data_IF_540691581575
#
_entry.id   IF_540691581575
#
_cell.length_a   1.000
_cell.length_b   1.000
_cell.length_c   1.000
_cell.angle_alpha   90.00
_cell.angle_beta   90.00
_cell.angle_gamma   90.00
#
_symmetry.space_group_name_H-M   'P 1'
#
loop_
_entity.id
_entity.type
_entity.pdbx_description
1 polymer ?
#
# COMPACT_ATOMS: atom_id res chain seq x y z
N UNK A 1 41.55 -22.80 11.08
CA UNK A 1 41.38 -21.19 11.70
C UNK A 1 41.61 -20.67 10.45
N UNK A 2 41.09 -20.26 10.12
CA UNK A 2 41.21 -18.87 9.12
C UNK A 2 41.45 -17.10 9.49
N UNK A 3 42.09 -16.62 8.55
CA UNK A 3 42.43 -15.14 8.65
C UNK A 3 41.68 -14.49 7.55
N UNK A 4 41.12 -13.58 7.94
CA UNK A 4 40.65 -12.68 7.07
C UNK A 4 41.57 -11.53 6.43
N UNK A 5 41.43 -10.99 5.32
CA UNK A 5 42.42 -10.00 5.24
C UNK A 5 41.68 -8.19 4.78
N UNK A 6 42.24 -7.31 4.45
CA UNK A 6 41.40 -5.88 4.43
C UNK A 6 40.66 -6.08 3.17
N UNK A 7 40.35 -7.14 2.12
CA UNK A 7 39.38 -7.07 1.14
C UNK A 7 38.19 -8.33 1.21
N UNK A 8 38.28 -8.47 2.46
CA UNK A 8 37.56 -9.85 3.26
C UNK A 8 37.75 -11.18 2.98
N UNK A 9 38.62 -11.48 1.79
CA UNK A 9 39.44 -13.01 1.75
C UNK A 9 40.17 -13.17 2.65
N UNK A 10 39.45 -14.60 2.53
CA UNK A 10 40.13 -15.82 4.06
C UNK A 10 41.22 -16.64 3.32
N UNK A 11 41.81 -16.89 4.26
CA UNK A 11 43.34 -17.61 3.93
C UNK A 11 43.39 -18.63 5.31
N UNK A 12 44.10 -19.57 5.37
CA UNK A 12 44.62 -20.53 6.21
C UNK A 12 45.28 -19.85 6.72
N UNK A 13 45.11 -19.76 8.47
CA UNK A 13 46.45 -18.89 9.38
C UNK A 13 47.37 -19.53 9.54
N UNK A 14 48.11 -18.85 9.24
CA UNK A 14 49.83 -19.57 9.06
C UNK A 14 50.19 -18.76 10.48
N UNK A 15 50.97 -19.56 11.18
CA UNK A 15 51.68 -19.44 12.76
C UNK A 15 52.79 -18.00 12.59
N UNK A 16 52.36 -17.09 13.28
CA UNK A 16 53.39 -15.82 13.51
C UNK A 16 54.57 -15.62 14.11
N UNK A 17 55.65 -15.32 14.05
CA UNK A 17 56.79 -15.68 15.25
C UNK A 17 56.92 -14.87 16.21
N UNK A 18 56.56 -15.48 17.23
CA UNK A 18 56.57 -14.64 18.32
C UNK A 18 57.65 -13.82 18.58
N UNK A 19 58.02 -12.32 19.03
CA UNK A 19 59.33 -11.01 19.11
C UNK A 19 59.21 -11.66 20.10
N UNK A 20 60.90 -12.29 20.39
CA UNK A 20 61.97 -12.99 21.52
C UNK A 20 63.08 -12.12 21.08
N UNK A 21 63.53 -11.02 21.16
CA UNK A 21 64.31 -10.56 21.08
C UNK A 21 65.30 -10.23 22.32
N UNK A 22 64.04 -10.22 23.24
CA UNK A 22 64.64 -9.00 24.66
C UNK A 22 63.56 -9.23 25.89
N UNK A 23 64.53 -9.49 26.92
CA UNK A 23 63.96 -9.82 28.24
C UNK A 23 62.57 -9.20 29.01
N UNK A 24 61.58 -9.15 28.93
CA UNK A 24 60.47 -8.89 30.09
C UNK A 24 59.46 -9.20 28.80
N UNK A 25 58.20 -9.14 29.45
CA UNK A 25 56.88 -9.65 29.14
C UNK A 25 56.54 -8.40 27.45
N UNK A 26 55.88 -9.51 26.64
CA UNK A 26 55.46 -8.79 25.30
C UNK A 26 54.39 -9.20 25.15
N UNK A 27 53.37 -8.60 24.33
CA UNK A 27 51.92 -8.48 24.09
C UNK A 27 52.08 -8.96 22.28
N UNK A 28 51.23 -9.78 22.21
CA UNK A 28 50.83 -10.43 20.34
C UNK A 28 49.54 -10.34 20.28
N UNK A 29 49.22 -9.63 19.90
CA UNK A 29 47.70 -9.64 19.06
C UNK A 29 47.14 -10.38 17.90
N UNK A 30 46.42 -11.35 17.78
CA UNK A 30 46.41 -12.16 16.43
C UNK A 30 44.64 -11.56 16.44
N UNK A 31 44.16 -10.48 15.36
CA UNK A 31 43.13 -10.03 15.34
C UNK A 31 42.51 -10.82 13.70
N UNK A 32 41.23 -11.05 13.43
CA UNK A 32 40.46 -11.32 11.98
C UNK A 32 40.50 -12.83 12.03
N UNK A 33 40.44 -13.68 13.30
CA UNK A 33 40.45 -15.12 13.28
C UNK A 33 39.26 -15.49 13.00
N UNK A 34 38.89 -16.39 11.82
CA UNK A 34 37.44 -17.53 11.99
C UNK A 34 37.98 -18.66 12.27
N UNK A 35 36.93 -19.36 12.27
CA UNK A 35 36.87 -21.18 12.26
C UNK A 35 36.70 -21.15 11.23
N UNK A 36 37.47 -22.03 10.56
CA UNK A 36 36.87 -22.83 9.38
C UNK A 36 35.80 -23.62 8.94
N UNK A 37 35.22 -24.12 10.35
CA UNK A 37 33.94 -25.36 10.31
C UNK A 37 32.74 -24.55 11.62
N UNK A 38 31.77 -25.05 11.30
CA UNK A 38 30.64 -24.47 12.82
C UNK A 38 30.88 -26.06 13.27
N UNK A 39 30.29 -25.79 14.41
CA UNK A 39 30.19 -27.50 15.36
C UNK A 39 28.65 -27.68 15.19
N UNK A 40 28.70 -29.13 14.76
CA UNK A 40 27.59 -29.96 14.23
C UNK A 40 26.47 -29.80 15.85
N UNK A 41 25.51 -30.35 15.02
CA UNK A 41 24.11 -30.59 15.78
C UNK A 41 23.59 -29.05 16.66
N UNK A 42 23.99 -28.19 16.10
CA UNK A 42 23.65 -26.38 16.69
C UNK A 42 22.32 -26.38 16.72
N UNK A 43 21.41 -26.84 16.22
CA UNK A 43 19.99 -26.99 15.96
C UNK A 43 19.21 -27.52 17.41
N UNK A 44 18.28 -26.90 17.88
CA UNK A 44 17.47 -27.14 19.06
C UNK A 44 16.33 -28.43 19.02
N UNK A 45 16.10 -29.14 19.75
CA UNK A 45 15.86 -30.26 19.60
C UNK A 45 14.03 -30.03 20.57
N UNK A 46 13.48 -29.90 20.22
CA UNK A 46 11.82 -29.44 20.95
C UNK A 46 11.90 -28.53 22.15
N UNK A 47 12.68 -26.97 21.34
CA UNK A 47 12.68 -26.06 22.17
C UNK A 47 13.91 -26.04 23.55
N UNK A 48 14.68 -27.33 23.32
CA UNK A 48 16.06 -27.35 24.27
C UNK A 48 16.98 -27.75 23.46
N UNK A 49 18.02 -27.69 24.50
CA UNK A 49 19.50 -27.65 23.98
C UNK A 49 19.37 -28.89 22.78
N UNK A 50 19.92 -29.11 21.87
CA UNK A 50 20.30 -30.71 21.35
C UNK A 50 21.48 -31.92 22.26
N UNK A 51 20.84 -32.50 23.17
CA UNK A 51 22.05 -33.43 23.54
C UNK A 51 22.96 -33.65 22.44
N UNK A 52 23.43 -34.16 21.35
CA UNK A 52 24.29 -34.31 21.01
C UNK A 52 25.06 -33.61 20.44
N UNK A 53 24.83 -31.88 20.54
CA UNK A 53 25.97 -30.65 20.58
C UNK A 53 27.19 -31.23 20.58
N UNK A 54 27.37 -30.32 19.43
CA UNK A 54 29.08 -30.73 19.27
C UNK A 54 29.85 -29.52 19.88
N UNK A 55 31.18 -29.24 20.34
CA UNK A 55 31.86 -28.38 20.32
C UNK A 55 33.36 -28.09 20.27
N UNK A 56 33.88 -26.76 19.83
CA UNK A 56 35.35 -26.85 19.61
C UNK A 56 36.30 -26.13 21.26
N UNK A 57 37.18 -26.50 21.06
CA UNK A 57 38.14 -25.73 22.13
C UNK A 57 39.04 -25.04 21.10
N UNK A 58 39.08 -23.92 21.42
CA UNK A 58 40.61 -23.02 20.94
C UNK A 58 41.98 -23.32 21.69
N UNK A 59 42.80 -24.27 20.56
CA UNK A 59 44.14 -24.35 21.68
C UNK A 59 45.41 -23.04 21.10
N UNK A 60 45.77 -22.59 22.06
CA UNK A 60 46.69 -21.63 21.98
C UNK A 60 48.27 -21.98 22.11
N UNK A 61 48.82 -22.20 21.33
CA UNK A 61 50.48 -23.49 21.38
C UNK A 61 51.47 -22.35 20.98
N UNK A 62 52.33 -21.99 21.99
CA UNK A 62 54.00 -21.54 22.22
C UNK A 62 55.02 -22.22 21.42
N UNK A 63 55.50 -22.31 20.37
CA UNK A 63 56.93 -23.98 19.89
C UNK A 63 57.65 -22.93 19.40
N UNK A 64 58.60 -23.95 20.13
CA UNK A 64 60.26 -23.19 19.67
C UNK A 64 60.39 -24.35 18.22
N UNK A 65 61.08 -23.67 17.23
CA UNK A 65 61.03 -24.11 15.89
C UNK A 65 62.51 -24.06 16.12
N UNK A 66 63.40 -25.82 16.17
CA UNK A 66 64.65 -25.76 15.72
C UNK A 66 65.02 -26.82 14.56
N UNK A 67 66.29 -27.06 14.50
CA UNK A 67 66.80 -28.06 13.30
C UNK A 67 66.37 -29.05 13.35
N UNK A 68 65.85 -29.54 14.76
CA UNK A 68 65.51 -31.56 14.96
C UNK A 68 64.00 -31.64 15.45
N UNK A 69 63.25 -30.02 14.88
CA UNK A 69 61.78 -30.20 14.86
C UNK A 69 61.19 -28.97 15.54
N UNK A 70 59.70 -29.31 15.72
CA UNK A 70 58.86 -28.05 16.27
C UNK A 70 58.53 -28.74 17.53
N UNK A 71 58.62 -27.78 18.87
CA UNK A 71 58.55 -28.26 20.43
C UNK A 71 57.66 -27.48 20.52
N UNK A 72 56.50 -27.75 21.92
CA UNK A 72 55.61 -26.82 22.46
C UNK A 72 56.15 -26.29 23.57
N UNK A 73 56.53 -25.32 23.92
CA UNK A 73 56.80 -24.70 25.04
C UNK A 73 56.03 -24.25 26.01
N UNK A 74 55.01 -23.82 25.69
CA UNK A 74 53.12 -23.74 26.21
C UNK A 74 52.38 -23.41 26.16
N UNK A 75 51.21 -24.15 26.27
CA UNK A 75 49.84 -24.55 25.39
C UNK A 75 48.75 -24.15 26.65
N UNK A 76 48.03 -23.26 26.16
CA UNK A 76 46.48 -22.82 26.50
C UNK A 76 45.31 -22.92 25.73
N UNK A 77 44.48 -24.08 26.80
CA UNK A 77 43.16 -24.09 25.72
C UNK A 77 41.57 -23.72 26.51
N UNK A 78 40.70 -23.30 25.75
CA UNK A 78 39.94 -22.49 26.08
C UNK A 78 38.91 -23.84 26.43
N UNK A 79 37.67 -23.02 26.95
CA UNK A 79 36.43 -24.12 27.50
C UNK A 79 36.03 -24.32 25.92
N UNK A 80 34.63 -24.80 26.34
CA UNK A 80 33.79 -25.47 24.97
C UNK A 80 33.64 -24.08 24.49
N UNK A 81 33.32 -24.07 22.81
CA UNK A 81 32.84 -22.72 22.26
C UNK A 81 31.99 -23.59 21.09
N UNK A 82 30.73 -23.02 20.89
CA UNK A 82 30.10 -23.24 20.00
C UNK A 82 29.88 -22.44 19.18
N UNK A 83 30.23 -23.00 17.89
CA UNK A 83 30.78 -21.83 16.67
C UNK A 83 29.13 -22.18 15.53
N UNK A 84 28.68 -21.40 15.54
CA UNK A 84 27.51 -21.36 14.53
C UNK A 84 27.70 -20.56 13.06
N UNK A 85 27.08 -21.36 12.01
CA UNK A 85 26.82 -20.28 10.80
C UNK A 85 26.17 -19.49 11.25
N UNK A 86 26.26 -18.29 10.03
CA UNK A 86 25.00 -17.11 10.19
C UNK A 86 23.62 -18.24 10.20
N UNK A 87 22.45 -17.65 11.19
CA UNK A 87 22.07 -17.92 11.25
C UNK A 87 20.59 -18.53 9.85
N UNK A 88 20.34 -19.71 9.68
CA UNK A 88 19.28 -19.32 8.39
C UNK A 88 17.92 -18.85 8.33
N UNK A 89 17.65 -19.15 9.97
CA UNK A 89 15.91 -18.54 10.27
C UNK A 89 16.96 -17.11 10.76
N UNK A 90 17.89 -16.37 10.67
CA UNK A 90 18.05 -14.88 11.21
C UNK A 90 18.34 -13.81 9.91
N UNK A 91 18.21 -15.00 8.56
CA UNK A 91 17.94 -13.86 7.38
C UNK A 91 16.01 -15.14 7.22
N UNK A 92 15.50 -14.41 8.15
CA UNK A 92 14.48 -14.13 7.18
C UNK A 92 14.76 -13.31 5.95
N UNK A 93 14.47 -13.80 4.89
CA UNK A 93 14.98 -13.19 3.54
C UNK A 93 14.95 -11.73 3.38
N UNK A 94 15.90 -11.10 3.23
CA UNK A 94 16.26 -9.82 2.46
C UNK A 94 15.69 -10.47 1.23
N UNK A 95 14.62 -10.98 1.19
CA UNK A 95 13.85 -10.49 0.03
C UNK A 95 13.40 -8.96 -0.06
N UNK A 96 14.22 -8.33 -0.96
CA UNK A 96 14.39 -7.14 -0.47
C UNK A 96 12.45 -6.25 -0.49
N UNK A 97 12.01 -5.98 0.97
CA UNK A 97 10.86 -5.32 0.63
C UNK A 97 10.33 -5.03 -0.42
N UNK A 98 11.10 -4.63 -1.21
CA UNK A 98 11.17 -3.76 -2.10
C UNK A 98 12.15 -4.49 -3.50
N UNK A 99 11.96 -4.75 -4.77
CA UNK A 99 13.06 -5.27 -5.56
C UNK A 99 13.24 -4.49 -6.58
N UNK A 100 14.06 -4.19 -7.24
CA UNK A 100 14.71 -3.33 -8.27
C UNK A 100 14.30 -4.52 -9.76
N UNK A 101 13.76 -3.43 -10.70
CA UNK A 101 14.06 -3.80 -12.09
C UNK A 101 15.05 -4.31 -12.56
N UNK A 102 15.06 -4.75 -14.30
CA UNK A 102 16.65 -5.26 -14.62
C UNK A 102 17.10 -4.00 -15.13
N UNK A 103 16.42 -3.12 -15.39
CA UNK A 103 17.62 -1.20 -15.51
C UNK A 103 17.83 -0.60 -14.40
N UNK A 104 17.79 -1.13 -13.01
CA UNK A 104 17.85 -0.68 -11.65
C UNK A 104 17.09 0.95 -11.38
N UNK A 105 15.96 1.47 -12.38
CA UNK A 105 15.36 2.74 -12.20
C UNK A 105 13.76 2.55 -12.05
N UNK A 106 13.40 0.79 -11.59
CA UNK A 106 12.21 0.93 -10.72
C UNK A 106 12.00 0.19 -9.32
N UNK A 107 12.19 0.60 -8.63
CA UNK A 107 12.20 0.11 -7.49
C UNK A 107 10.35 -0.47 -6.84
N UNK A 108 9.92 -1.90 -6.91
CA UNK A 108 8.35 -2.35 -6.96
C UNK A 108 8.71 -3.51 -5.85
N UNK A 109 7.34 -3.89 -5.59
CA UNK A 109 6.69 -4.90 -5.08
C UNK A 109 6.14 -5.52 -5.25
N UNK A 110 5.91 -6.89 -5.23
CA UNK A 110 4.96 -7.86 -5.83
C UNK A 110 4.07 -8.08 -4.77
N UNK A 111 2.64 -8.05 -4.64
CA UNK A 111 1.81 -8.57 -3.72
C UNK A 111 1.13 -7.31 -2.84
N UNK A 112 0.38 -7.66 -2.04
CA UNK A 112 -0.21 -6.36 -1.57
C UNK A 112 0.72 -5.53 -0.21
N UNK A 113 0.15 -4.01 -0.65
CA UNK A 113 1.22 -3.16 0.33
C UNK A 113 -0.11 -2.62 1.29
N UNK A 114 0.26 -2.32 2.56
CA UNK A 114 -0.19 -1.57 3.34
C UNK A 114 0.26 -0.81 3.98
N UNK A 115 -0.34 0.67 4.15
CA UNK A 115 0.14 1.84 4.62
C UNK A 115 -0.90 2.19 5.93
N UNK A 116 0.04 2.08 7.11
CA UNK A 116 -0.79 2.25 8.51
C UNK A 116 -1.58 1.08 8.53
N UNK A 117 -1.59 -0.29 7.93
CA UNK A 117 -2.62 -0.95 8.04
C UNK A 117 -1.19 -2.30 7.90
N UNK A 118 -1.44 -3.27 8.59
CA UNK A 118 -1.46 -5.05 8.07
C UNK A 118 -2.61 -5.91 7.32
N UNK A 119 -3.66 -5.36 7.57
CA UNK A 119 -5.03 -6.14 6.98
C UNK A 119 -5.42 -5.57 5.76
N UNK A 120 -4.65 -5.52 4.90
CA UNK A 120 -4.26 -5.18 3.41
C UNK A 120 -6.08 -5.84 2.64
N UNK A 121 -6.99 -5.26 2.05
CA UNK A 121 -7.94 -6.06 1.56
C UNK A 121 -7.81 -6.12 -0.13
N UNK A 122 -6.83 -5.13 -0.33
CA UNK A 122 -6.58 -4.98 -1.88
C UNK A 122 -5.28 -4.69 -2.16
N UNK A 123 -4.42 -4.51 -3.02
CA UNK A 123 -3.18 -4.40 -3.50
C UNK A 123 -2.75 -3.28 -3.11
N UNK A 124 -3.38 -1.96 -2.85
CA UNK A 124 -2.92 -1.33 -2.17
C UNK A 124 -3.89 -0.64 -1.42
N UNK A 125 -3.38 -0.58 0.34
CA UNK A 125 -4.41 -0.32 1.23
C UNK A 125 -3.90 0.78 1.87
N UNK A 126 -4.84 2.11 2.06
CA UNK A 126 -3.94 3.18 2.80
C UNK A 126 -4.60 3.62 3.96
N UNK A 127 -4.32 3.76 5.00
CA UNK A 127 -4.81 3.83 6.34
C UNK A 127 -4.74 5.56 6.51
N UNK A 128 -5.17 6.47 5.80
CA UNK A 128 -4.49 7.71 6.05
C UNK A 128 -4.58 8.82 4.22
N UNK A 129 -4.58 9.94 4.50
CA UNK A 129 -4.63 10.76 3.23
C UNK A 129 -3.43 9.95 1.66
N UNK A 130 -3.98 10.43 0.86
CA UNK A 130 -2.86 10.24 -0.12
C UNK A 130 -2.70 11.58 -0.82
N UNK A 131 -1.99 12.23 -0.68
CA UNK A 131 -1.23 13.44 -1.24
C UNK A 131 -0.58 13.15 -2.85
N UNK A 132 -1.54 13.89 -3.74
CA UNK A 132 -0.92 13.47 -4.96
C UNK A 132 -0.13 15.65 -5.80
N UNK A 133 0.72 14.76 -6.67
CA UNK A 133 0.95 16.47 -7.42
C UNK A 133 0.24 16.06 -8.95
N UNK A 134 0.20 14.35 -8.92
CA UNK A 134 -0.66 14.55 -10.45
C UNK A 134 -1.63 13.83 -10.44
N UNK A 135 -2.13 12.96 -10.88
CA UNK A 135 -3.44 12.11 -11.33
C UNK A 135 -3.59 10.66 -11.04
N UNK A 136 -4.73 10.08 -10.70
CA UNK A 136 -4.50 8.99 -10.78
C UNK A 136 -5.16 8.47 -12.36
N UNK A 137 -5.12 7.46 -12.24
CA UNK A 137 -5.00 7.31 -14.24
C UNK A 137 -5.70 5.80 -14.30
N UNK A 138 -6.84 5.35 -14.12
CA UNK A 138 -7.47 4.17 -15.16
C UNK A 138 -7.52 3.89 -16.25
N UNK A 139 -7.02 2.45 -16.71
CA UNK A 139 -7.24 2.27 -18.44
C UNK A 139 -8.25 2.19 -18.73
N UNK A 140 -8.68 2.53 -20.17
CA UNK A 140 -10.03 3.06 -20.82
C UNK A 140 -9.88 2.69 -22.05
N UNK A 141 -9.83 1.42 -22.70
CA UNK A 141 -9.07 1.23 -23.91
C UNK A 141 -10.33 0.13 -24.30
N UNK A 142 -10.72 0.17 -25.82
CA UNK A 142 -12.27 -0.84 -25.92
C UNK A 142 -10.74 -2.49 -26.52
N UNK A 143 -9.80 -2.41 -26.47
CA UNK A 143 -9.19 -3.52 -26.20
C UNK A 143 -9.36 -4.39 -25.25
N UNK A 144 -9.59 -4.02 -24.04
CA UNK A 144 -9.52 -4.22 -22.79
C UNK A 144 -11.09 -4.81 -22.22
N UNK A 145 -12.11 -4.30 -23.22
CA UNK A 145 -13.64 -4.31 -22.76
C UNK A 145 -13.88 -5.51 -23.58
N UNK A 146 -14.71 -6.28 -23.13
CA UNK A 146 -15.74 -7.90 -23.84
C UNK A 146 -16.94 -7.11 -24.25
N UNK A 147 -17.71 -6.13 -23.40
CA UNK A 147 -19.06 -5.83 -23.62
C UNK A 147 -19.16 -4.45 -23.51
N UNK A 148 -19.15 -3.99 -24.15
CA UNK A 148 -19.58 -2.16 -24.76
C UNK A 148 -20.90 -1.83 -24.53
N UNK A 149 -21.54 -1.62 -23.62
CA UNK A 149 -23.38 -0.75 -24.00
C UNK A 149 -22.99 0.79 -23.26
N UNK A 150 -23.87 1.54 -23.70
CA UNK A 150 -24.12 3.06 -23.63
C UNK A 150 -24.64 3.06 -21.85
N UNK A 151 -24.49 3.66 -21.28
CA UNK A 151 -25.43 3.31 -19.89
C UNK A 151 -26.76 3.89 -19.90
N UNK A 152 -27.45 3.72 -19.11
CA UNK A 152 -28.86 4.35 -19.09
C UNK A 152 -28.88 5.45 -18.07
N UNK A 153 -28.45 6.66 -18.42
CA UNK A 153 -28.41 8.34 -17.84
C UNK A 153 -29.88 8.03 -17.46
N UNK A 154 -31.39 7.91 -17.87
CA UNK A 154 -32.27 8.17 -17.13
C UNK A 154 -32.09 7.32 -15.54
N UNK A 155 -32.17 6.27 -15.61
CA UNK A 155 -31.66 5.44 -14.21
C UNK A 155 -30.65 5.62 -13.65
N UNK A 156 -29.68 6.85 -14.13
CA UNK A 156 -28.48 7.47 -13.22
C UNK A 156 -29.53 8.72 -12.71
N UNK A 157 -30.09 9.51 -13.48
CA UNK A 157 -30.58 10.50 -12.73
C UNK A 157 -31.72 10.28 -11.50
N UNK A 158 -32.55 9.43 -11.74
CA UNK A 158 -33.10 8.72 -10.67
C UNK A 158 -32.84 7.92 -9.43
N UNK A 159 -31.35 7.53 -9.86
CA UNK A 159 -30.43 6.97 -8.63
C UNK A 159 -29.90 8.27 -7.97
N UNK A 160 -29.68 9.65 -8.77
CA UNK A 160 -29.03 10.61 -8.12
C UNK A 160 -30.28 11.43 -7.44
N UNK A 161 -31.19 11.39 -7.53
CA UNK A 161 -32.13 11.92 -7.18
C UNK A 161 -32.55 11.50 -5.64
N UNK A 162 -33.33 10.11 -5.87
CA UNK A 162 -33.12 9.63 -4.72
C UNK A 162 -32.08 9.54 -3.40
N UNK A 163 -30.79 9.96 -3.86
CA UNK A 163 -29.55 10.04 -3.33
C UNK A 163 -29.41 10.32 -2.02
N UNK A 164 -29.02 10.25 -0.62
CA UNK A 164 -29.14 11.54 0.00
C UNK A 164 -28.05 11.60 0.58
N UNK A 165 -27.36 12.77 0.91
CA UNK A 165 -26.46 13.48 1.02
C UNK A 165 -26.20 13.81 2.42
N UNK A 166 -25.25 13.60 3.90
CA UNK A 166 -25.31 13.81 5.01
C UNK A 166 -24.11 14.54 5.58
N UNK A 167 -24.41 15.16 6.20
CA UNK A 167 -23.17 15.70 6.85
C UNK A 167 -22.35 14.94 7.92
N UNK A 168 -21.27 14.26 7.91
CA UNK A 168 -21.59 13.78 9.92
C UNK A 168 -19.49 14.19 10.08
N UNK A 169 -19.40 13.55 10.78
CA UNK A 169 -17.80 13.41 11.68
C UNK A 169 -17.97 11.73 12.02
N UNK A 170 -16.75 11.05 12.07
CA UNK A 170 -16.41 10.04 12.74
C UNK A 170 -16.53 9.97 13.96
N UNK A 171 -16.65 8.78 14.83
CA UNK A 171 -16.34 8.44 15.89
C UNK A 171 -14.84 9.24 16.21
N UNK A 172 -14.63 9.17 17.64
CA UNK A 172 -13.44 9.39 17.88
C UNK A 172 -12.48 8.30 17.77
N UNK A 173 -12.97 7.10 18.48
CA UNK A 173 -12.18 6.01 18.27
C UNK A 173 -11.57 5.70 17.12
N UNK A 174 -12.54 5.85 16.16
CA UNK A 174 -12.37 5.16 14.67
C UNK A 174 -11.78 6.65 14.07
N UNK A 175 -11.49 7.98 14.13
CA UNK A 175 -10.60 8.88 13.76
C UNK A 175 -9.24 8.55 14.12
N UNK A 176 -8.78 8.06 15.71
CA UNK A 176 -7.88 7.77 16.12
C UNK A 176 -7.32 6.72 15.34
N UNK A 177 -7.95 5.85 15.12
CA UNK A 177 -7.35 3.95 14.54
C UNK A 177 -7.22 4.45 12.95
N UNK A 178 -7.89 5.53 12.50
CA UNK A 178 -7.55 6.24 11.22
C UNK A 178 -6.53 7.28 10.62
N UNK A 179 -5.52 7.48 11.81
CA UNK A 179 -4.98 8.50 11.96
C UNK A 179 -5.25 9.67 11.41
N UNK A 180 -6.30 10.21 11.87
CA UNK A 180 -7.55 11.51 11.35
C UNK A 180 -7.45 12.53 12.94
N UNK A 181 -6.16 13.62 12.67
CA UNK A 181 -5.59 14.10 13.52
C UNK A 181 -6.56 15.05 13.88
N UNK A 182 -7.76 15.25 13.31
CA UNK A 182 -9.18 16.66 13.71
C UNK A 182 -10.69 15.94 13.25
N UNK A 183 -11.70 16.08 14.02
CA UNK A 183 -12.71 15.97 13.62
C UNK A 183 -13.08 17.02 12.73
N UNK A 184 -13.02 16.77 11.44
CA UNK A 184 -13.73 17.20 10.15
C UNK A 184 -15.00 17.09 9.66
N UNK A 185 -15.87 18.03 9.63
CA UNK A 185 -16.97 17.46 9.03
C UNK A 185 -17.00 17.53 7.83
N UNK A 186 -17.66 15.85 7.39
CA UNK A 186 -17.62 15.40 6.36
C UNK A 186 -18.95 15.18 5.60
N UNK A 187 -18.69 15.85 4.25
CA UNK A 187 -20.11 14.99 3.40
C UNK A 187 -19.62 14.27 2.78
N UNK A 188 -21.10 13.18 2.64
CA UNK A 188 -21.15 11.85 1.79
C UNK A 188 -22.40 11.51 1.93
N UNK A 189 -22.14 9.95 1.55
CA UNK A 189 -23.55 9.35 1.68
C UNK A 189 -23.10 7.84 2.68
N UNK A 190 -24.31 7.48 3.23
CA UNK A 190 -24.90 6.07 3.72
C UNK A 190 -24.54 5.11 3.26
N UNK A 191 -23.56 4.29 3.63
CA UNK A 191 -22.94 2.98 2.06
C UNK A 191 -24.25 1.81 2.31
N UNK A 192 -25.06 2.09 3.39
CA UNK A 192 -26.04 0.98 3.97
C UNK A 192 -27.43 1.39 2.92
N UNK A 193 -28.10 3.03 2.33
CA UNK A 193 -28.73 3.19 1.96
C UNK A 193 -28.26 3.11 0.41
N UNK A 194 -27.22 3.49 0.44
CA UNK A 194 -26.26 3.71 -1.33
C UNK A 194 -26.62 1.96 -1.66
N UNK A 195 -26.11 1.02 -0.80
CA UNK A 195 -25.83 -0.30 -1.62
C UNK A 195 -27.49 -0.70 -1.86
N UNK A 196 -28.67 -0.36 -0.98
CA UNK A 196 -29.91 -0.52 -1.53
C UNK A 196 -30.19 -0.04 -3.06
N UNK A 197 -29.85 1.50 -2.83
CA UNK A 197 -29.83 2.01 -4.73
C UNK A 197 -29.14 2.11 -5.56
N UNK A 198 -27.63 1.44 -5.49
CA UNK A 198 -26.43 1.20 -6.66
C UNK A 198 -25.41 0.07 -5.75
N UNK A 199 -25.96 -0.75 -6.17
CA UNK A 199 -25.31 -1.76 -4.83
C UNK A 199 -23.71 -2.19 -5.15
N UNK A 200 -23.50 -1.90 -6.97
CA UNK A 200 -22.13 -2.08 -7.24
C UNK A 200 -20.97 -0.57 -6.44
N UNK A 201 -21.90 -0.16 -6.13
CA UNK A 201 -20.98 0.82 -5.87
C UNK A 201 -20.28 0.60 -4.32
N UNK A 202 -21.05 -0.10 -3.88
CA UNK A 202 -20.65 -0.53 -2.45
C UNK A 202 -20.07 -1.85 -2.33
N UNK A 203 -18.86 -2.02 -1.47
CA UNK A 203 -18.37 -3.38 -0.67
C UNK A 203 -17.80 -3.16 0.35
N UNK A 204 -17.60 -4.60 0.75
CA UNK A 204 -17.65 -4.58 2.00
C UNK A 204 -15.87 -4.85 2.06
N UNK A 205 -15.42 -4.00 3.58
CA UNK A 205 -14.19 -4.39 4.19
C UNK A 205 -13.99 -5.44 5.53
N UNK A 206 -12.57 -5.61 5.05
CA UNK A 206 -12.61 -6.16 7.16
C UNK A 206 -12.48 -5.75 7.92
N UNK A 207 -12.73 -6.85 9.21
CA UNK A 207 -13.38 -6.66 10.49
C UNK A 207 -12.62 -5.17 10.77
N UNK A 208 -12.64 -4.07 11.75
CA UNK A 208 -11.79 -2.89 12.36
C UNK A 208 -12.09 -3.44 13.85
N UNK A 209 -11.26 -3.33 14.40
CA UNK A 209 -10.99 -3.60 16.25
C UNK A 209 -10.88 -2.47 16.29
N UNK A 210 -10.98 -1.52 16.79
CA UNK A 210 -11.31 -0.27 17.26
C UNK A 210 -10.11 -0.28 18.59
N UNK A 211 -9.46 0.85 19.38
CA UNK A 211 -8.38 0.97 20.11
C UNK A 211 -9.44 0.87 21.83
N UNK A 212 -10.40 1.06 21.98
CA UNK A 212 -11.57 0.41 22.80
C UNK A 212 -11.46 -0.67 22.87
N UNK A 213 -11.57 -1.56 22.27
CA UNK A 213 -11.62 -2.54 22.01
C UNK A 213 -13.18 -3.40 20.95
N UNK A 214 -13.84 -2.45 20.94
CA UNK A 214 -15.10 -2.41 19.97
C UNK A 214 -15.15 -3.01 18.87
N UNK A 215 -15.04 -4.20 18.21
CA UNK A 215 -15.05 -4.86 17.37
C UNK A 215 -16.32 -4.02 16.41
N UNK A 216 -16.23 -3.92 14.75
CA UNK A 216 -16.65 -3.38 14.22
C UNK A 216 -16.61 -4.30 12.76
N UNK A 217 -18.10 -4.92 12.45
CA UNK A 217 -18.28 -5.93 11.64
C UNK A 217 -18.68 -5.27 10.39
N UNK A 218 -18.26 -5.89 9.05
CA UNK A 218 -19.28 -5.68 7.79
C UNK A 218 -19.14 -4.22 7.25
N UNK A 219 -18.28 -3.90 7.78
CA UNK A 219 -17.71 -2.06 7.23
C UNK A 219 -18.02 -1.95 5.81
N UNK A 220 -19.01 -1.09 5.21
CA UNK A 220 -19.42 -1.00 3.94
C UNK A 220 -18.26 0.28 3.52
N UNK A 221 -18.06 0.06 2.71
CA UNK A 221 -16.65 1.00 1.66
C UNK A 221 -17.03 1.57 0.59
N UNK A 222 -17.50 2.89 0.00
CA UNK A 222 -18.39 2.68 -0.96
C UNK A 222 -17.15 3.73 -1.82
N UNK A 223 -17.54 3.10 -3.47
CA UNK A 223 -16.89 3.20 -4.83
C UNK A 223 -16.88 4.69 -4.96
N UNK A 224 -16.30 6.06 -4.61
CA UNK A 224 -16.13 7.29 -5.11
C UNK A 224 -16.41 7.79 -6.57
N UNK A 225 -15.26 7.01 -7.26
CA UNK A 225 -15.44 7.24 -9.01
C UNK A 225 -16.88 6.31 -9.58
N UNK A 226 -17.52 5.01 -8.87
CA UNK A 226 -18.64 4.69 -9.32
C UNK A 226 -19.82 5.99 -9.07
N UNK A 227 -19.91 6.57 -7.74
CA UNK A 227 -20.68 7.82 -7.81
C UNK A 227 -20.19 8.72 -8.86
N UNK A 228 -19.10 9.28 -9.31
CA UNK A 228 -18.98 10.61 -10.26
C UNK A 228 -19.05 10.16 -11.33
N UNK A 229 -19.41 8.84 -11.64
CA UNK A 229 -19.62 8.02 -12.82
C UNK A 229 -21.39 8.39 -13.03
N UNK A 230 -21.79 8.26 -11.81
CA UNK A 230 -22.97 8.13 -11.57
C UNK A 230 -23.64 9.42 -11.46
N UNK A 231 -23.17 10.75 -11.35
CA UNK A 231 -23.46 11.67 -11.43
C UNK A 231 -23.32 12.45 -13.06
N UNK A 232 -22.41 12.10 -13.69
CA UNK A 232 -22.30 12.15 -14.89
C UNK A 232 -22.83 11.59 -15.84
N UNK A 233 -23.69 10.67 -15.67
CA UNK A 233 -24.91 9.81 -16.27
C UNK A 233 -26.12 10.77 -16.11
N UNK A 234 -26.54 11.10 -14.66
CA UNK A 234 -27.58 12.28 -13.97
C UNK A 234 -27.48 13.68 -14.94
N UNK A 235 -26.46 13.90 -15.22
CA UNK A 235 -26.01 15.55 -15.04
C UNK A 235 -26.24 15.44 -17.36
N UNK A 236 -25.89 14.09 -17.88
CA UNK A 236 -26.02 14.13 -19.04
C UNK A 236 -27.84 13.90 -19.47
N UNK A 237 -28.62 13.06 -18.53
CA UNK A 237 -29.86 13.39 -18.64
C UNK A 237 -30.36 14.25 -18.43
N UNK A 238 -30.28 15.43 -17.14
CA UNK A 238 -30.77 16.63 -17.03
C UNK A 238 -30.85 17.42 -18.44
N UNK A 239 -29.35 17.30 -19.16
CA UNK A 239 -29.45 18.44 -20.20
C UNK A 239 -30.16 17.67 -21.31
N UNK A 240 -30.52 16.69 -21.44
CA UNK A 240 -31.53 16.13 -22.54
C UNK A 240 -32.91 17.16 -22.55
N UNK A 241 -33.35 16.50 -21.22
CA UNK A 241 -34.62 17.41 -20.62
C UNK A 241 -34.10 18.53 -20.36
N UNK A 242 -33.53 19.36 -20.49
CA UNK A 242 -33.35 20.71 -20.38
C UNK A 242 -33.62 20.82 -22.14
N UNK A 243 -32.83 20.31 -22.96
CA UNK A 243 -33.13 20.62 -24.46
C UNK A 243 -34.30 20.23 -24.90
N UNK A 244 -35.22 19.43 -24.01
CA UNK A 244 -36.70 19.36 -25.05
C UNK A 244 -37.29 20.68 -24.22
N UNK A 245 -37.31 20.96 -22.95
CA UNK A 245 -37.95 22.04 -22.36
C UNK A 245 -37.93 23.04 -23.13
N UNK A 246 -36.90 23.68 -23.21
CA UNK A 246 -35.95 24.81 -24.13
C UNK A 246 -36.68 24.54 -25.32
N UNK A 247 -36.76 23.54 -26.26
CA UNK A 247 -37.31 23.74 -27.16
C UNK A 247 -39.04 23.57 -27.46
N UNK A 248 -39.56 23.39 -26.51
CA UNK A 248 -41.22 23.40 -26.24
C UNK A 248 -41.42 24.88 -25.62
N UNK A 249 -40.64 25.61 -25.09
CA UNK A 249 -40.98 26.79 -24.40
C UNK A 249 -40.63 27.61 -25.79
N UNK A 250 -39.62 27.92 -26.81
CA UNK A 250 -39.47 28.23 -28.13
C UNK A 250 -41.09 27.95 -29.02
N UNK A 251 -40.99 27.04 -28.59
CA UNK A 251 -42.23 26.88 -29.72
C UNK A 251 -43.86 27.63 -29.13
N UNK A 252 -43.77 27.85 -28.12
CA UNK A 252 -45.13 28.30 -27.31
C UNK A 252 -45.05 29.58 -27.66
N UNK A 253 -43.62 30.21 -27.20
CA UNK A 253 -43.33 31.69 -27.96
C UNK A 253 -43.44 31.87 -29.10
N UNK A 254 -43.14 31.52 -29.82
CA UNK A 254 -43.31 31.58 -31.32
C UNK A 254 -45.07 32.00 -32.04
N UNK A 255 -45.48 30.80 -30.99
CA UNK A 255 -47.10 30.14 -31.23
C UNK A 255 -48.11 31.89 -30.57
N UNK A 256 -47.25 32.45 -29.33
CA UNK A 256 -47.98 33.49 -28.70
C UNK A 256 -47.81 34.85 -29.64
N UNK A 257 -46.23 34.79 -30.20
CA UNK A 257 -45.93 36.22 -30.77
C UNK A 257 -47.13 36.34 -32.03
N UNK A 258 -47.49 35.15 -32.77
CA UNK A 258 -48.28 34.66 -34.11
C UNK A 258 -49.81 34.75 -33.55
N UNK A 259 -50.00 34.49 -32.26
CA UNK A 259 -51.65 34.92 -31.73
C UNK A 259 -51.98 36.33 -31.16
N UNK A 260 -50.83 37.12 -30.58
CA UNK A 260 -50.76 38.55 -30.53
C UNK A 260 -51.18 39.45 -31.86
N UNK A 261 -50.16 39.17 -32.94
CA UNK A 261 -50.10 39.80 -34.34
C UNK A 261 -51.30 39.45 -35.03
N UNK A 262 -52.44 38.19 -34.89
CA UNK A 262 -53.46 38.04 -35.82
C UNK A 262 -54.59 38.60 -34.47
N UNK A 263 -54.48 39.05 -33.08
CA UNK A 263 -55.09 39.97 -32.76
C UNK A 263 -55.07 41.46 -32.65
N UNK A 264 -53.62 42.14 -33.23
CA UNK A 264 -53.97 42.84 -33.12
C UNK A 264 -54.59 43.15 -34.47
N UNK A 265 -54.41 42.21 -35.87
CA UNK A 265 -55.04 42.71 -36.84
C UNK A 265 -56.62 42.48 -36.63
N UNK A 266 -56.95 41.75 -36.13
CA UNK A 266 -58.77 41.71 -35.73
C UNK A 266 -59.36 43.35 -35.24
N UNK A 267 -58.57 43.52 -34.04
CA UNK A 267 -58.79 45.00 -33.27
C UNK A 267 -58.85 45.73 -34.43
N UNK A 268 -57.67 46.36 -35.38
CA UNK A 268 -57.63 47.16 -36.69
C UNK A 268 -58.77 47.10 -37.43
N UNK A 269 -58.84 45.98 -38.25
CA UNK A 269 -60.14 45.70 -38.91
C UNK A 269 -61.43 45.72 -37.74
N UNK A 270 -61.48 45.59 -36.74
CA UNK A 270 -62.96 45.98 -36.11
C UNK A 270 -62.66 47.78 -36.03
N UNK A 271 -61.78 48.51 -35.84
CA UNK A 271 -61.86 49.87 -35.91
C UNK A 271 -62.25 50.69 -37.25
N UNK A 272 -61.50 49.99 -38.39
CA UNK A 272 -61.81 50.51 -39.65
C UNK A 272 -63.27 50.71 -39.80
N UNK A 273 -63.98 49.12 -39.94
CA UNK A 273 -65.42 49.35 -40.16
C UNK A 273 -66.10 50.14 -39.12
N UNK A 274 -65.83 50.51 -38.13
CA UNK A 274 -66.51 51.60 -37.42
C UNK A 274 -66.69 53.22 -37.79
N UNK A 275 -65.49 53.74 -38.91
CA UNK A 275 -65.81 54.60 -39.28
C UNK A 275 -65.65 54.64 -40.90
N UNK A 276 -67.11 54.92 -41.64
CA UNK A 276 -67.51 55.55 -42.70
C UNK A 276 -67.97 56.46 -42.49
N UNK A 277 -67.38 58.01 -42.79
CA UNK A 277 -68.08 59.39 -43.46
C UNK A 277 -68.05 59.20 -44.35
#
# INVERSE_FOLDING_TARGET
MEQSTADRSKRPYTPVRFPGDSIGTKTLTIGRLHFSETTSNNMRKKGKLNPDQRYFQLVVDVRAYTKQGNYSMCCQISEKVIVRASNPGQFESDVALWSRDKSDECVYRMGSVGINTDKSDQCLSVNGNIKLTGQIMTPSDVRLTEELRQADTGRNLENVDNMKLYKFRYDKQYSYHAGLEQPTENLGVLGSELNTLIPDAVTESADIVLPDGKLLKDILMVNKDRLLMESLGAMQELSKITKILTSRMIELETKNEILELILKNMVSESMNISFPN
#
